data_IF_050829120977
#
_entry.id   IF_050829120977
#
_cell.length_a   1.000
_cell.length_b   1.000
_cell.length_c   1.000
_cell.angle_alpha   90.00
_cell.angle_beta   90.00
_cell.angle_gamma   90.00
#
_symmetry.space_group_name_H-M   'P 1'
#
loop_
_entity.id
_entity.type
_entity.pdbx_description
1 polymer ?
#
# COMPACT_ATOMS: atom_id res chain seq x y z
N UNK A 1 -6.01 4.36 11.35
CA UNK A 1 -7.14 3.59 10.45
C UNK A 1 -6.86 2.86 9.35
N UNK A 2 -7.27 2.02 8.50
CA UNK A 2 -6.65 0.89 7.78
C UNK A 2 -6.12 1.57 6.89
N UNK A 3 -5.91 2.79 6.61
CA UNK A 3 -5.09 3.89 5.77
C UNK A 3 -3.88 4.02 6.53
N UNK A 4 -3.95 4.27 7.63
CA UNK A 4 -2.76 4.73 8.42
C UNK A 4 -1.82 2.75 8.80
N UNK A 5 -2.98 2.18 9.19
CA UNK A 5 -2.19 0.95 9.46
C UNK A 5 -3.02 -0.33 8.95
N UNK A 6 -1.99 -0.35 7.96
CA UNK A 6 -3.19 -2.12 7.30
C UNK A 6 -3.44 -3.38 7.37
N UNK A 7 -2.70 -3.51 8.63
CA UNK A 7 -2.97 -4.56 9.41
C UNK A 7 -4.21 -5.50 9.98
N UNK A 8 -4.47 -6.12 10.30
CA UNK A 8 -5.61 -7.49 10.66
C UNK A 8 -4.74 -7.92 12.17
N UNK A 9 -5.32 -6.58 12.98
CA UNK A 9 -4.74 -7.14 14.56
C UNK A 9 -5.87 -8.47 14.99
N UNK A 10 -4.82 -9.16 15.35
CA UNK A 10 -5.18 -10.22 16.65
C UNK A 10 -4.44 -10.01 18.07
N UNK A 11 -5.29 -9.71 19.04
CA UNK A 11 -5.06 -9.72 20.53
C UNK A 11 -5.36 -10.59 21.03
N UNK A 12 -4.40 -11.56 21.80
CA UNK A 12 -4.94 -12.75 22.64
C UNK A 12 -4.48 -12.44 24.38
N UNK A 13 -5.69 -12.53 25.14
CA UNK A 13 -5.08 -12.40 26.33
C UNK A 13 -5.31 -13.51 27.13
N UNK A 14 -4.44 -14.50 27.70
CA UNK A 14 -4.27 -15.29 28.19
C UNK A 14 -4.57 -14.87 29.80
N UNK A 15 -5.26 -15.21 30.69
CA UNK A 15 -4.65 -15.14 31.94
C UNK A 15 -4.60 -15.66 32.98
N UNK A 16 -3.09 -15.90 33.56
CA UNK A 16 -2.82 -16.83 34.39
C UNK A 16 -3.01 -16.72 35.65
N UNK A 17 -3.43 -15.32 36.01
CA UNK A 17 -3.82 -15.13 37.33
C UNK A 17 -5.13 -14.55 37.24
N UNK A 18 -6.25 -14.65 38.35
CA UNK A 18 -7.45 -13.92 38.89
C UNK A 18 -7.97 -13.95 39.67
N UNK A 19 -7.54 -13.16 40.38
CA UNK A 19 -8.63 -12.26 41.80
C UNK A 19 -9.14 -11.33 41.55
N UNK A 20 -9.21 -10.24 40.58
CA UNK A 20 -10.39 -9.46 40.81
C UNK A 20 -10.59 -9.41 38.77
N UNK A 21 -10.98 -8.09 38.34
CA UNK A 21 -11.38 -8.01 36.81
C UNK A 21 -10.03 -7.96 35.76
N UNK A 22 -10.14 -9.39 35.38
CA UNK A 22 -8.99 -10.04 34.27
C UNK A 22 -9.57 -9.43 33.11
N UNK A 23 -11.07 -9.39 33.36
CA UNK A 23 -11.01 -8.25 31.48
C UNK A 23 -10.93 -6.75 31.31
N UNK A 24 -11.45 -5.81 32.65
CA UNK A 24 -10.32 -4.77 32.88
C UNK A 24 -8.69 -4.98 32.79
N UNK A 25 -7.63 -5.73 33.48
CA UNK A 25 -6.85 -6.30 33.17
C UNK A 25 -6.38 -6.73 31.50
N UNK A 26 -7.14 -7.07 31.05
CA UNK A 26 -7.14 -7.15 29.30
C UNK A 26 -7.05 -6.21 28.74
N UNK A 27 -7.53 -5.05 29.09
CA UNK A 27 -7.92 -3.74 28.19
C UNK A 27 -6.33 -3.05 28.51
N UNK A 28 -6.07 -2.93 29.44
CA UNK A 28 -4.60 -2.62 30.16
C UNK A 28 -3.38 -3.74 29.28
N UNK A 29 -3.02 -4.49 29.54
CA UNK A 29 -2.07 -5.44 28.87
C UNK A 29 -2.40 -5.16 27.67
N UNK A 30 -3.38 -5.52 26.72
CA UNK A 30 -3.86 -5.51 25.71
C UNK A 30 -3.25 -3.89 24.82
N UNK A 31 -3.74 -2.72 25.83
CA UNK A 31 -2.94 -1.26 25.21
C UNK A 31 -1.22 -1.30 25.04
N UNK A 32 -0.56 -2.09 26.17
CA UNK A 32 0.57 -2.15 25.95
C UNK A 32 1.25 -2.84 24.88
N UNK A 33 0.83 -4.04 24.52
CA UNK A 33 1.20 -5.27 23.60
C UNK A 33 0.60 -4.34 22.30
N UNK A 34 -0.35 -4.00 22.23
CA UNK A 34 -0.54 -3.17 21.16
C UNK A 34 0.75 -1.88 20.38
N UNK A 35 0.67 -1.01 21.42
CA UNK A 35 1.76 0.14 21.30
C UNK A 35 3.45 -0.77 21.15
N UNK A 36 3.76 -1.76 22.07
CA UNK A 36 4.97 -2.68 21.89
C UNK A 36 4.97 -3.16 20.22
N UNK A 37 3.72 -3.40 19.68
CA UNK A 37 3.81 -4.49 18.59
C UNK A 37 4.01 -3.36 17.66
N UNK A 38 3.93 -1.84 17.50
CA UNK A 38 4.36 -0.24 16.85
C UNK A 38 2.61 -0.16 15.82
N UNK A 39 1.64 -0.33 16.73
CA UNK A 39 0.84 -0.26 16.52
C UNK A 39 0.21 1.01 16.71
N UNK A 40 -0.44 2.14 15.76
CA UNK A 40 -0.47 3.29 16.22
C UNK A 40 -1.53 4.01 16.96
N UNK A 41 -1.44 3.55 17.97
CA UNK A 41 -2.75 3.73 18.71
C UNK A 41 -2.58 4.89 19.51
N UNK A 42 -4.18 5.70 19.07
CA UNK A 42 -4.14 7.02 19.06
C UNK A 42 -3.78 7.89 21.02
N UNK A 43 -4.38 6.68 21.74
CA UNK A 43 -3.74 7.39 23.24
C UNK A 43 -3.62 5.53 23.95
N UNK A 44 -3.02 5.56 25.18
CA UNK A 44 -3.45 4.62 26.48
C UNK A 44 -4.64 4.40 26.26
N UNK A 45 -5.22 3.13 26.69
CA UNK A 45 -6.59 2.87 27.17
C UNK A 45 -6.56 2.04 28.57
N UNK A 46 -6.97 2.66 29.82
CA UNK A 46 -6.95 1.35 31.12
C UNK A 46 -8.64 1.17 31.30
N UNK A 47 -8.89 0.20 32.27
CA UNK A 47 -9.88 -0.47 32.93
C UNK A 47 -9.40 -0.60 34.20
N UNK A 48 -10.84 -0.01 34.80
CA UNK A 48 -10.95 -0.24 36.23
C UNK A 48 -11.97 -1.12 36.89
N UNK A 49 -12.23 -2.16 37.79
CA UNK A 49 -13.65 -2.77 37.97
C UNK A 49 -13.52 -1.69 39.21
N UNK A 50 -15.18 -1.97 39.73
CA UNK A 50 -15.68 -1.10 40.74
C UNK A 50 -16.83 -2.12 41.01
N UNK A 51 -16.88 -1.66 43.01
CA UNK A 51 -18.39 -2.41 43.66
C UNK A 51 -18.76 -1.51 44.23
N UNK A 52 -20.05 -1.87 44.45
CA UNK A 52 -20.88 -1.15 45.38
C UNK A 52 -21.53 -2.08 46.86
N UNK A 53 -21.29 -1.87 47.72
CA UNK A 53 -21.80 -2.48 48.30
C UNK A 53 -22.89 -1.34 49.39
N UNK A 54 -23.96 -1.95 50.15
CA UNK A 54 -25.13 -1.20 50.35
C UNK A 54 -25.52 -1.86 51.60
N UNK A 55 -25.75 -0.99 52.94
CA UNK A 55 -26.49 -1.40 54.26
C UNK A 55 -27.62 -0.38 54.37
N UNK A 56 -28.37 -0.94 54.40
CA UNK A 56 -29.64 0.45 54.13
C UNK A 56 -29.69 1.79 53.65
N UNK A 57 -29.32 2.45 54.31
CA UNK A 57 -29.38 3.72 54.01
C UNK A 57 -27.29 4.26 53.66
N UNK A 58 -26.31 3.82 53.94
CA UNK A 58 -25.00 3.28 53.83
C UNK A 58 -24.51 2.77 52.83
N UNK A 59 -23.91 3.68 52.01
CA UNK A 59 -23.22 3.07 50.29
C UNK A 59 -22.06 3.29 50.44
N UNK A 60 -21.15 2.26 50.52
CA UNK A 60 -19.66 2.70 50.14
C UNK A 60 -19.37 1.90 48.93
N UNK A 61 -18.18 2.35 47.75
CA UNK A 61 -17.55 2.43 46.95
C UNK A 61 -15.77 1.61 47.12
N UNK A 62 -15.98 0.63 46.45
CA UNK A 62 -15.07 -0.35 46.25
C UNK A 62 -14.35 -0.24 44.94
N UNK A 63 -12.62 -0.07 44.77
CA UNK A 63 -12.36 0.50 43.51
C UNK A 63 -10.87 -0.82 44.03
N UNK A 64 -10.96 -1.51 42.40
CA UNK A 64 -10.16 -2.56 42.00
C UNK A 64 -11.11 -3.85 42.93
N UNK A 65 -12.16 -4.14 42.52
CA UNK A 65 -12.57 -5.16 43.07
C UNK A 65 -11.89 -6.45 43.03
N UNK A 66 -11.90 -7.13 44.63
CA UNK A 66 -11.44 -8.74 44.26
C UNK A 66 -12.92 -9.56 43.27
N UNK A 67 -12.32 -10.30 44.10
CA UNK A 67 -13.43 -11.62 42.85
C UNK A 67 -14.64 -12.02 44.17
N UNK A 68 -14.20 -11.88 45.64
CA UNK A 68 -15.14 -12.13 46.51
C UNK A 68 -15.67 -11.08 46.70
N UNK A 69 -15.53 -9.82 46.37
CA UNK A 69 -16.23 -8.17 46.55
C UNK A 69 -17.08 -8.09 45.86
N UNK A 70 -16.81 -8.62 44.49
CA UNK A 70 -17.82 -8.58 43.40
C UNK A 70 -19.17 -9.43 43.73
N UNK A 71 -18.68 -10.70 44.27
CA UNK A 71 -19.54 -11.79 44.59
C UNK A 71 -20.57 -11.42 45.08
N UNK A 72 -20.41 -10.54 46.97
CA UNK A 72 -20.78 -10.19 47.72
C UNK A 72 -21.76 -9.24 47.62
N UNK A 73 -20.92 -7.85 46.41
CA UNK A 73 -21.72 -6.38 46.48
C UNK A 73 -22.87 -6.46 45.72
N UNK A 74 -23.21 -5.25 46.18
CA UNK A 74 -24.92 -5.08 45.64
C UNK A 74 -25.15 -4.38 44.02
N UNK A 75 -24.05 -4.08 43.59
CA UNK A 75 -23.78 -3.54 42.26
C UNK A 75 -21.99 -3.87 41.66
N UNK A 76 -21.65 -4.26 40.50
CA UNK A 76 -20.39 -4.31 40.01
C UNK A 76 -20.23 -3.39 38.62
N UNK A 77 -19.68 -2.53 38.22
CA UNK A 77 -19.74 -1.84 37.08
C UNK A 77 -18.09 -2.11 36.49
N UNK A 78 -17.76 -1.88 35.07
CA UNK A 78 -16.09 -2.07 34.91
C UNK A 78 -16.48 -0.99 33.58
N UNK A 79 -15.40 0.28 33.78
CA UNK A 79 -15.27 1.44 33.00
C UNK A 79 -14.19 1.10 32.77
N UNK A 80 -13.70 1.60 31.27
CA UNK A 80 -12.64 1.29 30.30
C UNK A 80 -12.59 3.04 29.88
N UNK A 81 -11.29 3.63 29.52
CA UNK A 81 -11.51 4.81 28.71
C UNK A 81 -9.53 5.34 28.84
N UNK A 82 -9.50 6.15 28.29
CA UNK A 82 -8.56 7.04 28.32
C UNK A 82 -8.83 8.23 28.85
N UNK A 83 -7.64 9.65 29.20
CA UNK A 83 -7.64 10.32 29.59
C UNK A 83 -8.85 11.17 29.37
N UNK A 84 -8.72 11.19 27.94
CA UNK A 84 -10.20 12.22 28.07
C UNK A 84 -11.39 11.84 27.84
N UNK A 85 -11.80 10.51 27.80
CA UNK A 85 -13.24 9.89 28.12
C UNK A 85 -12.55 8.24 28.33
N UNK A 86 -14.79 7.65 28.40
CA UNK A 86 -14.60 6.58 28.62
C UNK A 86 -14.94 5.92 26.98
N UNK A 87 -14.13 5.18 26.99
CA UNK A 87 -14.28 4.34 25.63
C UNK A 87 -15.39 2.70 25.76
N UNK A 88 -15.63 1.94 26.83
CA UNK A 88 -16.20 1.08 27.55
C UNK A 88 -17.14 1.19 28.86
N UNK A 89 -18.24 1.34 28.92
CA UNK A 89 -19.07 0.66 30.10
C UNK A 89 -19.70 -0.45 30.57
N UNK A 90 -19.29 -1.18 31.43
CA UNK A 90 -19.94 -2.37 31.72
C UNK A 90 -21.06 -2.23 33.19
N UNK A 91 -21.98 -2.39 33.56
CA UNK A 91 -22.59 -2.71 34.73
C UNK A 91 -23.81 -3.11 35.06
N UNK A 92 -23.75 -4.42 35.76
CA UNK A 92 -24.23 -4.98 36.76
C UNK A 92 -24.71 -5.06 37.55
N UNK A 93 -26.38 -4.63 38.20
CA UNK A 93 -26.65 -4.06 38.54
C UNK A 93 -27.52 -5.28 39.54
N UNK A 94 -27.57 -5.43 40.99
CA UNK A 94 -28.31 -6.39 42.02
C UNK A 94 -29.07 -5.58 42.79
N UNK A 95 -29.93 -4.64 42.69
CA UNK A 95 -30.38 -4.41 43.72
C UNK A 95 -31.47 -2.43 42.69
N UNK A 96 -32.19 -2.63 43.30
CA UNK A 96 -33.14 -1.66 42.76
C UNK A 96 -32.81 -0.42 43.49
N UNK A 97 -32.48 0.95 43.02
CA UNK A 97 -32.45 2.22 43.13
C UNK A 97 -31.83 3.18 43.65
N UNK A 98 -30.73 2.73 42.94
CA UNK A 98 -29.38 3.86 42.52
C UNK A 98 -29.69 4.87 42.16
N UNK A 99 -29.43 6.14 42.46
CA UNK A 99 -30.20 7.62 42.24
C UNK A 99 -28.68 8.07 41.63
N UNK A 100 -28.58 8.77 40.59
CA UNK A 100 -27.82 9.34 39.78
C UNK A 100 -26.85 9.66 40.52
N UNK A 101 -26.86 10.62 41.65
CA UNK A 101 -26.17 11.70 42.74
C UNK A 101 -24.91 10.22 43.15
N UNK A 102 -25.51 9.17 43.39
CA UNK A 102 -24.48 7.97 43.71
C UNK A 102 -23.70 7.68 42.17
N UNK A 103 -24.07 7.21 41.31
CA UNK A 103 -24.03 6.76 40.27
C UNK A 103 -22.46 7.69 39.99
N UNK A 104 -22.63 8.86 39.63
CA UNK A 104 -21.98 9.91 39.49
C UNK A 104 -20.52 9.78 40.68
N UNK A 105 -20.48 9.86 41.75
CA UNK A 105 -20.16 10.10 42.81
C UNK A 105 -19.00 8.51 42.54
N UNK A 106 -19.58 7.50 42.17
CA UNK A 106 -19.30 6.04 41.68
C UNK A 106 -17.84 6.31 40.61
N UNK A 107 -18.96 7.14 39.66
CA UNK A 107 -17.90 7.04 38.05
C UNK A 107 -16.71 8.14 38.60
N UNK A 108 -16.18 9.05 39.37
CA UNK A 108 -15.70 10.08 39.55
C UNK A 108 -14.44 9.50 40.46
N UNK A 109 -14.65 8.59 41.09
CA UNK A 109 -13.88 7.82 42.11
C UNK A 109 -13.10 6.96 41.18
N UNK A 110 -14.19 5.93 39.93
CA UNK A 110 -14.00 5.24 38.94
C UNK A 110 -12.98 6.01 38.61
N UNK A 111 -13.19 7.23 38.09
CA UNK A 111 -11.88 8.35 36.84
C UNK A 111 -10.50 8.10 37.89
N UNK A 112 -10.50 8.71 39.11
CA UNK A 112 -9.57 8.98 39.48
C UNK A 112 -8.11 7.33 39.63
N UNK A 113 -9.12 6.41 39.96
CA UNK A 113 -8.52 4.95 40.24
C UNK A 113 -7.79 4.67 38.34
N UNK A 114 -8.55 4.96 37.32
CA UNK A 114 -8.01 4.57 36.45
C UNK A 114 -6.85 5.67 35.78
N UNK A 115 -6.84 7.14 36.04
CA UNK A 115 -5.85 8.06 35.77
C UNK A 115 -4.47 6.98 36.45
N UNK A 116 -4.66 6.84 37.85
CA UNK A 116 -3.55 6.53 38.41
C UNK A 116 -2.59 5.06 37.28
N UNK A 117 -3.89 4.28 36.66
CA UNK A 117 -3.49 3.25 36.24
C UNK A 117 -2.98 3.63 34.81
N UNK A 118 -3.52 4.64 34.01
CA UNK A 118 -3.06 5.52 33.05
C UNK A 118 -1.74 6.06 32.79
N UNK A 119 -1.15 6.13 34.20
CA UNK A 119 0.30 6.62 34.74
C UNK A 119 1.22 6.26 34.79
N UNK A 120 0.75 4.54 35.41
CA UNK A 120 2.04 3.19 35.07
C UNK A 120 1.96 2.73 33.36
N UNK A 121 0.49 2.98 32.78
CA UNK A 121 0.57 2.40 31.38
C UNK A 121 1.53 3.26 30.78
N UNK A 122 1.67 4.51 30.80
CA UNK A 122 2.59 5.25 30.03
C UNK A 122 3.50 5.54 30.79
N UNK A 123 3.95 5.09 31.92
CA UNK A 123 5.49 4.94 32.41
C UNK A 123 6.22 4.16 31.73
N UNK A 124 5.44 2.75 31.73
CA UNK A 124 5.64 1.74 30.68
C UNK A 124 6.10 1.24 29.76
N UNK A 125 5.22 1.91 28.64
CA UNK A 125 5.22 2.37 27.25
C UNK A 125 4.53 3.51 26.95
N UNK A 126 5.76 4.80 26.79
CA UNK A 126 5.17 5.73 27.01
C UNK A 126 4.34 6.49 25.33
N UNK A 127 4.46 5.35 24.32
CA UNK A 127 3.50 5.23 23.34
C UNK A 127 3.82 4.24 22.21
N UNK A 128 3.41 4.02 21.02
CA UNK A 128 3.52 3.19 20.01
C UNK A 128 5.34 3.30 19.73
N UNK A 129 5.89 1.88 19.51
CA UNK A 129 6.97 1.66 18.91
C UNK A 129 6.72 2.79 17.35
N UNK A 130 8.06 2.77 17.08
CA UNK A 130 8.01 3.86 15.76
C UNK A 130 8.04 2.44 14.45
N UNK A 131 8.84 1.41 14.88
CA UNK A 131 8.63 0.00 14.19
C UNK A 131 7.95 -0.63 14.26
N UNK A 132 7.30 -1.57 13.51
CA UNK A 132 6.62 -2.97 13.58
C UNK A 132 7.39 -4.20 13.80
N UNK A 133 7.25 -4.80 14.89
CA UNK A 133 8.09 -5.93 15.00
C UNK A 133 8.96 -6.63 13.96
N UNK A 134 10.18 -7.00 14.06
CA UNK A 134 10.98 -7.78 12.89
C UNK A 134 10.25 -8.93 12.35
N UNK A 135 9.79 -9.23 13.18
CA UNK A 135 8.87 -10.96 13.15
C UNK A 135 7.48 -10.58 12.28
N UNK A 136 6.62 -9.64 12.59
CA UNK A 136 5.30 -9.40 12.21
C UNK A 136 5.77 -9.66 10.46
N UNK A 137 4.60 -9.89 9.61
CA UNK A 137 5.21 -9.64 8.38
C UNK A 137 4.70 -7.89 8.15
N UNK A 138 5.27 -7.48 7.16
CA UNK A 138 5.88 -6.21 6.23
C UNK A 138 4.19 -6.40 5.71
N UNK A 139 3.92 -5.18 5.58
CA UNK A 139 2.13 -4.93 4.29
C UNK A 139 2.81 -2.96 3.87
N UNK A 140 2.96 -3.20 2.49
CA UNK A 140 3.44 -2.15 1.86
C UNK A 140 2.04 -1.74 0.65
N UNK A 141 1.94 -0.74 0.48
CA UNK A 141 0.54 -0.30 -0.75
C UNK A 141 1.77 0.27 -1.92
N UNK A 142 1.18 0.20 -3.06
CA UNK A 142 1.61 1.03 -3.76
C UNK A 142 0.01 1.28 -4.85
N UNK A 143 0.28 2.03 -5.76
CA UNK A 143 -1.30 2.45 -7.19
C UNK A 143 -0.75 2.50 -8.44
N UNK A 144 -1.24 1.48 -9.38
CA UNK A 144 -1.19 1.27 -10.56
C UNK A 144 -2.28 1.69 -11.73
N UNK A 145 -1.90 1.89 -12.71
CA UNK A 145 -3.43 2.26 -13.38
C UNK A 145 -4.02 0.98 -13.59
N UNK A 146 -5.48 1.28 -13.81
CA UNK A 146 -6.26 0.29 -13.81
C UNK A 146 -6.10 -0.71 -15.33
N UNK A 147 -5.93 -0.13 -16.17
CA UNK A 147 -5.26 -1.07 -17.81
C UNK A 147 -4.60 -1.67 -17.67
N UNK A 148 -3.49 -0.96 -16.37
CA UNK A 148 -2.02 -2.43 -15.75
C UNK A 148 -2.22 -3.14 -15.36
N UNK A 149 -3.39 -3.77 -14.75
CA UNK A 149 -3.71 -4.71 -13.53
C UNK A 149 -3.55 -6.25 -13.79
N UNK A 150 -4.18 -6.15 -15.66
CA UNK A 150 -3.84 -7.44 -16.42
C UNK A 150 -2.97 -7.96 -16.48
N UNK A 151 -1.69 -6.73 -16.68
CA UNK A 151 -0.90 -7.05 -17.06
C UNK A 151 0.34 -7.51 -16.01
N UNK A 152 0.07 -7.22 -14.91
CA UNK A 152 0.65 -7.04 -13.25
C UNK A 152 0.23 -8.42 -12.60
N UNK A 153 -0.73 -8.59 -13.06
CA UNK A 153 -1.05 -10.15 -12.77
C UNK A 153 -0.57 -11.14 -13.57
N UNK A 154 -0.58 -11.15 -15.06
CA UNK A 154 -0.13 -11.86 -16.19
C UNK A 154 -1.18 -13.13 -15.99
N UNK A 155 -0.93 -13.96 -17.36
CA UNK A 155 -2.00 -15.06 -17.72
C UNK A 155 -1.55 -15.95 -16.70
N UNK A 156 -3.40 -16.08 -16.27
CA UNK A 156 -3.71 -17.51 -15.00
C UNK A 156 -2.32 -17.25 -14.31
N UNK A 157 -2.41 -15.62 -13.26
CA UNK A 157 -1.74 -14.88 -12.26
C UNK A 157 -0.44 -15.76 -12.21
N UNK A 158 0.61 -15.67 -13.42
CA UNK A 158 1.60 -16.32 -13.21
C UNK A 158 2.51 -15.40 -12.32
N UNK A 159 2.59 -13.71 -12.78
CA UNK A 159 4.15 -12.84 -12.42
C UNK A 159 3.40 -13.02 -10.31
N UNK A 160 1.64 -12.65 -10.11
CA UNK A 160 2.05 -12.52 -8.61
C UNK A 160 2.46 -14.38 -8.10
N UNK A 161 2.29 -15.74 -9.12
CA UNK A 161 2.60 -16.69 -8.15
C UNK A 161 3.92 -16.35 -8.18
N UNK A 162 4.70 -15.95 -9.48
CA UNK A 162 5.83 -15.85 -9.49
C UNK A 162 7.06 -14.91 -7.69
N UNK A 163 6.31 -14.03 -7.36
CA UNK A 163 6.03 -13.01 -6.38
C UNK A 163 6.27 -14.04 -5.20
N UNK A 164 5.31 -14.29 -5.08
CA UNK A 164 5.60 -15.64 -4.02
C UNK A 164 6.55 -16.85 -3.88
N UNK A 165 6.87 -16.93 -4.79
CA UNK A 165 7.69 -18.48 -4.69
C UNK A 165 9.00 -17.76 -4.55
N UNK A 166 9.69 -16.81 -5.92
CA UNK A 166 10.99 -16.38 -5.58
C UNK A 166 10.97 -14.85 -4.44
N UNK A 167 10.27 -14.47 -4.01
CA UNK A 167 10.33 -13.34 -2.81
C UNK A 167 9.40 -13.91 -1.62
N UNK A 168 8.67 -14.81 -1.74
CA UNK A 168 7.55 -15.27 -0.57
C UNK A 168 6.87 -13.80 -0.56
N UNK A 169 6.15 -12.99 -1.10
CA UNK A 169 5.95 -11.66 -1.19
C UNK A 169 4.35 -12.14 -1.67
N UNK A 170 3.08 -11.85 -1.11
CA UNK A 170 2.02 -12.44 -1.71
C UNK A 170 1.45 -11.06 -1.92
N UNK A 171 0.77 -10.35 -3.55
CA UNK A 171 0.35 -9.23 -4.07
C UNK A 171 -1.02 -9.60 -4.26
N UNK A 172 -1.70 -8.56 -3.34
CA UNK A 172 -3.41 -8.33 -4.17
C UNK A 172 -3.40 -7.22 -4.78
N UNK A 173 -4.23 -7.10 -5.68
CA UNK A 173 -4.80 -6.30 -6.23
C UNK A 173 -6.27 -5.78 -6.54
N UNK A 174 -6.65 -4.23 -6.20
CA UNK A 174 -7.88 -3.99 -6.60
C UNK A 174 -8.13 -3.50 -7.77
N UNK A 175 -9.23 -3.67 -8.00
CA UNK A 175 -10.02 -2.89 -9.00
C UNK A 175 -9.85 -1.04 -9.85
N UNK A 176 -9.63 -1.00 -8.62
CA UNK A 176 -9.32 0.67 -8.52
C UNK A 176 -7.98 0.74 -8.51
N UNK A 177 -6.79 -0.17 -8.85
CA UNK A 177 -5.77 -0.06 -8.97
C UNK A 177 -4.87 0.18 -7.72
N UNK A 178 -5.27 0.05 -6.66
CA UNK A 178 -4.41 -0.01 -5.39
C UNK A 178 -4.16 -1.64 -5.05
N UNK A 179 -2.79 -1.70 -5.00
CA UNK A 179 -1.90 -2.82 -4.72
C UNK A 179 -1.62 -3.06 -3.48
N UNK A 180 -1.69 -4.24 -2.41
CA UNK A 180 -1.19 -4.62 -1.58
C UNK A 180 -0.05 -5.76 -2.00
N UNK A 181 0.78 -5.51 -0.84
CA UNK A 181 2.23 -5.75 -1.12
C UNK A 181 1.93 -7.00 0.38
N UNK A 182 2.36 -8.10 0.92
CA UNK A 182 2.76 -8.65 1.87
C UNK A 182 3.89 -9.44 2.03
N UNK A 183 4.20 -9.38 2.96
CA UNK A 183 6.06 -10.46 2.88
C UNK A 183 6.74 -10.58 4.45
N UNK A 184 7.33 -11.92 4.39
CA UNK A 184 8.45 -12.19 5.50
C UNK A 184 8.78 -10.95 5.80
N UNK A 185 9.51 -9.61 5.25
CA UNK A 185 10.76 -8.91 5.41
C UNK A 185 10.17 -7.94 4.41
N UNK A 186 10.73 -6.58 4.97
CA UNK A 186 10.37 -5.35 4.50
C UNK A 186 11.20 -5.20 2.96
N UNK A 187 12.76 -6.34 2.81
CA UNK A 187 12.98 -6.04 1.19
C UNK A 187 12.43 -7.17 0.76
N UNK A 188 11.60 -8.26 1.22
CA UNK A 188 10.90 -9.15 0.19
C UNK A 188 9.85 -8.33 -0.18
N UNK A 189 9.39 -7.23 0.96
CA UNK A 189 7.97 -6.78 -0.18
C UNK A 189 8.36 -5.52 -0.84
N UNK A 190 9.45 -4.96 -0.99
CA UNK A 190 10.02 -3.90 -1.72
C UNK A 190 10.61 -4.73 -3.22
N UNK A 191 11.64 -5.61 -3.37
CA UNK A 191 11.52 -6.15 -4.23
C UNK A 191 10.07 -6.67 -5.16
N UNK A 192 9.07 -7.51 -4.47
CA UNK A 192 7.67 -7.30 -5.08
C UNK A 192 7.32 -5.79 -5.63
N UNK A 193 7.35 -5.12 -5.08
CA UNK A 193 7.12 -3.59 -4.95
C UNK A 193 7.85 -3.15 -6.33
N UNK A 194 9.14 -2.72 -6.72
CA UNK A 194 9.68 -2.64 -7.53
C UNK A 194 9.26 -3.77 -9.09
N UNK A 195 9.08 -4.41 -8.71
CA UNK A 195 8.71 -6.16 -10.12
C UNK A 195 7.10 -5.10 -10.12
N UNK A 196 6.26 -5.57 -9.57
CA UNK A 196 4.99 -4.36 -9.19
C UNK A 196 5.09 -2.95 -10.19
N UNK A 197 5.95 -2.14 -9.84
CA UNK A 197 6.20 -1.21 -10.64
C UNK A 197 6.54 -1.02 -11.88
N UNK A 198 7.83 -2.02 -12.25
CA UNK A 198 7.85 -2.12 -13.32
C UNK A 198 7.03 -3.15 -14.48
N UNK A 199 6.10 -3.58 -14.09
CA UNK A 199 5.32 -4.29 -14.85
C UNK A 199 4.05 -3.15 -15.19
N UNK A 200 3.71 -2.26 -14.14
CA UNK A 200 3.02 -1.83 -14.56
C UNK A 200 3.58 -0.27 -15.00
N UNK A 201 4.60 0.39 -15.39
CA UNK A 201 5.10 1.45 -16.11
C UNK A 201 4.50 1.30 -17.41
N UNK A 202 3.77 2.50 -17.87
CA UNK A 202 3.25 2.86 -19.16
C UNK A 202 3.63 3.28 -20.08
N UNK A 203 4.27 2.57 -21.12
CA UNK A 203 5.63 2.98 -22.08
C UNK A 203 5.28 4.31 -22.67
N UNK A 204 5.54 5.46 -22.24
CA UNK A 204 5.23 6.55 -23.09
C UNK A 204 5.41 6.39 -24.34
N UNK A 205 4.85 7.12 -25.17
CA UNK A 205 5.09 7.60 -26.72
C UNK A 205 6.07 8.67 -26.85
N UNK A 206 7.22 8.65 -27.21
CA UNK A 206 8.20 9.85 -27.30
C UNK A 206 9.36 9.35 -26.59
N UNK A 207 9.13 8.36 -25.55
CA UNK A 207 10.15 7.95 -24.42
C UNK A 207 11.18 6.93 -24.58
N UNK A 208 12.87 6.90 -24.74
CA UNK A 208 13.82 6.17 -24.99
C UNK A 208 13.77 5.32 -24.11
N UNK A 209 13.60 4.09 -24.78
CA UNK A 209 14.15 2.88 -23.28
C UNK A 209 15.39 2.09 -24.58
N UNK A 210 16.15 1.46 -22.75
CA UNK A 210 16.74 0.03 -23.65
C UNK A 210 16.23 -0.94 -23.81
N UNK A 211 16.22 -1.91 -25.03
CA UNK A 211 15.42 -3.52 -24.63
C UNK A 211 16.27 -4.03 -25.37
N UNK A 212 15.87 -5.36 -25.00
CA UNK A 212 16.95 -6.07 -25.85
C UNK A 212 15.88 -7.19 -26.53
N UNK A 213 16.76 -7.52 -27.82
CA UNK A 213 16.20 -8.36 -28.96
C UNK A 213 16.20 -9.78 -28.64
N UNK A 214 14.50 -10.33 -28.48
CA UNK A 214 14.03 -11.04 -28.44
C UNK A 214 14.44 -12.45 -29.50
N UNK A 215 13.25 -11.82 -30.61
CA UNK A 215 13.00 -12.31 -31.67
C UNK A 215 13.47 -11.81 -33.13
N UNK A 216 14.22 -12.28 -33.69
CA UNK A 216 14.44 -11.25 -35.27
C UNK A 216 13.35 -12.29 -36.71
N UNK A 217 12.62 -11.09 -37.22
CA UNK A 217 11.65 -11.80 -38.13
C UNK A 217 12.09 -10.92 -39.76
N UNK A 218 11.62 -11.66 -40.70
CA UNK A 218 12.42 -11.20 -42.26
C UNK A 218 12.02 -9.51 -41.97
N UNK A 219 10.93 -9.06 -41.81
CA UNK A 219 10.25 -8.06 -41.47
C UNK A 219 10.34 -6.39 -40.85
N UNK A 220 11.18 -7.38 -39.32
CA UNK A 220 11.89 -6.55 -38.29
C UNK A 220 12.35 -7.65 -36.85
N UNK A 221 12.34 -6.68 -35.78
CA UNK A 221 12.67 -7.50 -34.87
C UNK A 221 11.78 -7.10 -33.66
N UNK A 222 11.45 -8.19 -32.62
CA UNK A 222 10.71 -7.94 -31.53
C UNK A 222 12.23 -7.63 -30.61
N UNK A 223 11.47 -6.52 -29.57
CA UNK A 223 12.42 -5.56 -28.83
C UNK A 223 11.58 -5.78 -27.60
N UNK A 224 12.38 -6.46 -26.67
CA UNK A 224 11.86 -6.30 -25.40
C UNK A 224 11.48 -5.06 -24.31
N UNK A 225 10.83 -4.01 -23.98
CA UNK A 225 11.04 -2.56 -23.54
C UNK A 225 11.55 -3.04 -22.39
N UNK A 226 10.57 -3.82 -21.51
CA UNK A 226 9.94 -3.81 -20.25
C UNK A 226 9.79 -5.15 -20.04
N UNK A 227 9.57 -5.76 -18.69
CA UNK A 227 9.40 -7.13 -18.91
C UNK A 227 8.17 -7.76 -18.97
N UNK A 228 8.26 -8.66 -20.19
CA UNK A 228 6.92 -8.93 -20.88
C UNK A 228 5.75 -7.90 -21.93
N UNK A 229 6.88 -7.01 -22.31
CA UNK A 229 6.18 -5.30 -23.41
C UNK A 229 7.20 -5.89 -24.43
N UNK A 230 6.96 -6.85 -25.47
CA UNK A 230 7.48 -6.21 -26.83
C UNK A 230 6.92 -5.35 -27.63
N UNK A 231 7.66 -4.57 -28.19
CA UNK A 231 7.72 -3.97 -29.40
C UNK A 231 8.29 -4.46 -30.91
N UNK A 232 7.33 -4.11 -31.58
CA UNK A 232 8.03 -4.29 -33.03
C UNK A 232 8.90 -3.36 -33.62
N UNK A 233 10.28 -3.59 -33.96
CA UNK A 233 11.01 -2.65 -34.54
C UNK A 233 10.84 -3.50 -36.05
N UNK A 234 10.43 -2.31 -36.97
CA UNK A 234 10.54 -2.57 -38.07
C UNK A 234 11.29 -2.05 -39.37
N UNK A 235 11.72 -3.13 -39.94
CA UNK A 235 12.84 -2.55 -40.59
C UNK A 235 13.70 -1.13 -41.91
N UNK A 236 12.03 -0.44 -41.52
CA UNK A 236 12.48 0.74 -42.14
C UNK A 236 12.50 1.79 -41.22
N UNK A 237 12.67 1.10 -40.06
CA UNK A 237 12.62 2.33 -38.45
C UNK A 237 14.25 1.62 -37.58
N UNK A 238 14.73 1.30 -38.39
CA UNK A 238 15.70 0.27 -37.90
C UNK A 238 17.23 1.46 -38.17
N UNK A 239 17.47 2.03 -39.18
CA UNK A 239 18.51 3.16 -39.87
C UNK A 239 17.93 3.79 -40.97
N UNK A 240 18.49 5.01 -40.56
CA UNK A 240 18.17 5.81 -42.18
C UNK A 240 18.81 5.36 -43.05
N UNK A 241 19.81 4.40 -43.73
CA UNK A 241 20.20 3.96 -44.82
C UNK A 241 19.16 2.33 -44.56
N UNK A 242 19.23 2.04 -45.78
CA UNK A 242 18.13 1.21 -46.49
C UNK A 242 18.96 -0.45 -46.27
N UNK A 243 18.11 -1.14 -45.34
CA UNK A 243 18.90 -2.40 -44.97
C UNK A 243 18.15 -3.67 -45.64
N UNK A 244 18.78 -4.20 -46.16
CA UNK A 244 18.08 -5.54 -47.40
C UNK A 244 17.61 -6.57 -46.14
N UNK A 245 18.79 -6.80 -44.97
CA UNK A 245 17.67 -7.68 -43.85
C UNK A 245 18.32 -7.51 -42.28
N UNK A 246 17.28 -7.57 -41.93
CA UNK A 246 17.25 -7.42 -40.09
C UNK A 246 18.75 -8.08 -39.35
N UNK A 247 18.79 -9.22 -39.95
CA UNK A 247 19.77 -10.12 -39.56
C UNK A 247 20.99 -9.59 -39.46
N UNK A 248 21.45 -8.63 -40.28
CA UNK A 248 22.66 -7.85 -40.41
C UNK A 248 23.06 -6.81 -39.63
N UNK A 249 22.13 -6.28 -38.87
CA UNK A 249 22.58 -5.14 -38.07
C UNK A 249 21.81 -5.17 -36.82
N UNK A 250 21.08 -6.25 -36.44
CA UNK A 250 20.59 -7.14 -35.09
C UNK A 250 20.48 -8.62 -34.73
N UNK A 251 21.38 -9.01 -33.54
CA UNK A 251 21.42 -9.87 -33.31
C UNK A 251 20.24 -9.84 -32.10
N UNK A 252 19.57 -11.61 -32.05
CA UNK A 252 19.29 -11.60 -30.63
C UNK A 252 19.80 -11.75 -29.52
N UNK A 253 19.57 -11.07 -28.26
CA UNK A 253 20.01 -11.04 -27.60
C UNK A 253 20.83 -9.24 -27.58
N UNK A 254 20.88 -8.26 -28.33
CA UNK A 254 21.09 -7.57 -28.15
C UNK A 254 20.68 -6.28 -27.64
N UNK A 255 21.22 -5.60 -26.78
CA UNK A 255 20.66 -4.35 -26.17
C UNK A 255 20.83 -3.47 -26.85
N UNK A 256 19.66 -2.61 -27.51
CA UNK A 256 19.33 -1.49 -28.00
C UNK A 256 18.37 -0.76 -27.52
N UNK A 257 19.10 0.97 -27.40
CA UNK A 257 17.89 1.51 -27.59
C UNK A 257 16.97 2.29 -28.74
N UNK A 258 15.76 2.19 -27.88
CA UNK A 258 14.42 2.25 -29.18
C UNK A 258 13.43 3.28 -28.28
N UNK A 259 13.10 3.89 -29.37
CA UNK A 259 11.55 5.60 -29.28
C UNK A 259 10.25 4.42 -29.54
N UNK A 260 9.56 4.59 -28.37
CA UNK A 260 8.25 4.56 -29.22
C UNK A 260 7.46 5.39 -30.08
N UNK A 261 7.00 4.79 -31.33
CA UNK A 261 6.40 5.90 -31.86
C UNK A 261 4.95 6.01 -31.83
N UNK A 262 4.64 4.62 -31.78
CA UNK A 262 2.67 4.38 -31.26
C UNK A 262 2.46 3.27 -30.81
N UNK A 263 1.55 3.27 -30.16
CA UNK A 263 0.54 2.18 -29.27
C UNK A 263 -0.59 1.70 -30.24
N UNK A 264 -0.68 0.06 -30.68
CA UNK A 264 -2.02 0.01 -31.58
C UNK A 264 -2.88 -0.24 -30.15
N UNK A 265 -4.40 -0.40 -30.63
CA UNK A 265 -5.40 -0.11 -29.88
C UNK A 265 -5.05 -1.97 -29.03
N UNK A 266 -4.73 -2.57 -29.63
CA UNK A 266 -4.12 -4.17 -28.97
C UNK A 266 -2.76 -3.88 -28.06
N UNK A 267 -2.48 -3.03 -27.47
CA UNK A 267 -1.19 -2.82 -26.86
C UNK A 267 -0.02 -3.26 -27.29
N UNK A 268 0.13 -2.97 -28.69
CA UNK A 268 1.48 -3.64 -29.20
C UNK A 268 1.99 -2.53 -30.07
N UNK A 269 3.71 -2.13 -29.36
CA UNK A 269 4.15 -1.29 -29.27
C UNK A 269 5.05 -0.74 -30.65
N UNK A 270 5.06 0.20 -31.36
CA UNK A 270 5.57 0.20 -32.47
C UNK A 270 7.07 1.10 -32.23
N UNK A 271 8.07 0.37 -32.33
CA UNK A 271 9.25 1.18 -31.97
C UNK A 271 9.98 1.71 -33.39
N UNK A 272 10.99 2.63 -32.93
CA UNK A 272 11.81 3.14 -34.03
C UNK A 272 13.26 3.68 -32.97
N UNK A 273 14.53 3.21 -34.05
CA UNK A 273 16.13 3.18 -33.63
C UNK A 273 15.92 4.49 -34.23
N UNK A 274 15.66 4.67 -35.63
CA UNK A 274 16.02 5.47 -36.61
C UNK A 274 15.48 7.72 -36.10
N UNK A 275 14.76 7.20 -35.38
CA UNK A 275 14.38 8.38 -34.70
C UNK A 275 15.25 9.22 -33.43
N UNK A 276 16.16 8.35 -33.09
CA UNK A 276 17.37 8.67 -32.12
C UNK A 276 18.80 8.91 -33.34
N UNK A 277 18.92 8.42 -34.53
CA UNK A 277 19.85 8.68 -35.07
C UNK A 277 19.81 10.22 -35.47
N UNK A 278 20.71 10.86 -35.55
CA UNK A 278 20.51 12.53 -36.15
C UNK A 278 20.66 12.31 -37.70
N UNK A 279 19.44 13.02 -38.55
CA UNK A 279 19.86 13.34 -40.06
C UNK A 279 21.42 13.60 -40.45
N UNK A 280 22.52 13.14 -41.05
CA UNK A 280 23.79 13.83 -41.53
C UNK A 280 22.87 14.57 -43.25
N UNK A 281 23.33 15.99 -42.59
CA UNK A 281 22.76 17.15 -43.45
C UNK A 281 23.04 16.58 -45.03
N UNK A 282 22.93 15.38 -45.40
CA UNK A 282 23.71 15.57 -46.81
C UNK A 282 22.58 14.44 -47.97
N UNK A 283 21.14 14.56 -47.82
CA UNK A 283 20.18 14.72 -48.87
C UNK A 283 19.26 16.06 -49.40
N UNK A 284 19.69 16.87 -49.40
CA UNK A 284 19.01 18.40 -49.59
C UNK A 284 19.33 18.41 -51.05
N UNK A 285 20.27 18.20 -51.73
CA UNK A 285 20.54 18.84 -52.89
C UNK A 285 19.93 18.62 -54.49
N UNK A 286 19.23 17.51 -54.51
CA UNK A 286 19.38 16.76 -55.68
C UNK A 286 17.90 16.86 -56.79
N UNK A 287 16.99 17.59 -55.88
CA UNK A 287 15.54 17.62 -56.64
C UNK A 287 15.31 18.67 -56.88
N UNK A 288 15.96 20.01 -57.24
CA UNK A 288 15.80 21.22 -57.33
C UNK A 288 16.48 21.80 -58.87
N UNK A 289 16.91 20.89 -60.04
CA UNK A 289 17.33 21.47 -60.98
C UNK A 289 16.93 20.48 -62.37
N UNK A 290 15.58 20.15 -62.47
CA UNK A 290 15.21 20.17 -64.39
C UNK A 290 13.90 20.24 -64.06
N UNK A 291 13.61 22.09 -64.29
CA UNK A 291 12.67 22.54 -65.19
C UNK A 291 12.99 23.97 -65.41
N UNK A 292 13.66 24.25 -66.67
CA UNK A 292 13.60 25.51 -67.14
C UNK A 292 12.88 25.43 -68.35
N UNK A 293 11.70 25.92 -69.14
CA UNK A 293 11.88 27.36 -69.39
C UNK A 293 10.32 27.74 -70.14
N UNK A 294 9.97 28.68 -69.61
CA UNK A 294 9.64 30.32 -70.82
C UNK A 294 8.49 30.09 -71.30
N UNK A 295 6.91 30.81 -71.69
CA UNK A 295 6.87 32.06 -71.35
C UNK A 295 5.88 33.11 -71.36
N UNK A 296 6.05 34.16 -70.45
CA UNK A 296 5.36 35.48 -71.24
C UNK A 296 3.34 35.95 -71.15
N UNK A 297 2.89 36.38 -70.32
CA UNK A 297 2.03 38.18 -70.73
C UNK A 297 1.97 38.83 -69.88
N UNK A 298 1.91 40.16 -69.50
CA UNK A 298 1.20 40.45 -68.80
C UNK A 298 0.21 41.58 -69.94
N UNK A 299 -0.52 41.73 -68.94
CA UNK A 299 -1.93 42.90 -69.66
C UNK A 299 -2.34 43.87 -68.38
N UNK A 300 -2.52 44.94 -68.28
CA UNK A 300 -3.47 45.87 -67.67
C UNK A 300 -3.94 46.05 -66.76
N UNK A 301 -3.96 46.73 -65.72
CA UNK A 301 -4.33 47.43 -65.01
C UNK A 301 -5.53 48.35 -65.28
N UNK A 302 -6.94 48.69 -64.68
CA UNK A 302 -7.18 50.30 -64.50
C UNK A 302 -8.12 50.43 -63.40
N UNK A 303 -7.92 51.15 -62.50
CA UNK A 303 -9.04 51.42 -61.88
C UNK A 303 -10.28 51.35 -61.39
#
# INVERSE_FOLDING_TARGET
SEEEFPYTIRVVSDILESNGSSSMATVCSGTLALMDGGIPLKKHVAGIAMGLVNEGDEIEFLTDILGNEDKLGDMDFKVAGTRDGITAFQMDIKISGISYDIFERALEQAKEARMKILDILEQTIPGPRSEISPYAPRLMTTRIPVEMIGWVIGPAGKNIKMMKQEFGAEVFIENDGLVWISGPSKEACEKAKQMVEQLAEVPEVGKVYKGIVRKIADFGAFVEILPGKIGLLHISEIDHKRIEKVSDVLKVGDEIEVQILTVDDMGRFTLSRKSLIPKSEQQSQTTRSTHQTQPASATRVRR
#
